data_IF_419244984413
#
_entry.id   IF_419244984413
#
_cell.length_a   1.000
_cell.length_b   1.000
_cell.length_c   1.000
_cell.angle_alpha   90.00
_cell.angle_beta   90.00
_cell.angle_gamma   90.00
#
_symmetry.space_group_name_H-M   'P 1'
#
loop_
_entity.id
_entity.type
_entity.pdbx_description
1 polymer ?
#
# COMPACT_ATOMS: atom_id res chain seq x y z
N UNK A 1 4.28 9.76 8.13
CA UNK A 1 4.81 8.72 7.58
C UNK A 1 3.52 7.71 7.87
N UNK A 2 3.53 7.04 8.81
CA UNK A 2 2.33 6.14 9.13
C UNK A 2 0.72 6.80 8.85
N UNK A 3 0.78 7.79 9.25
CA UNK A 3 -0.69 8.79 8.87
C UNK A 3 -0.73 8.67 7.38
N UNK A 4 0.35 9.02 6.53
CA UNK A 4 0.40 9.33 5.00
C UNK A 4 0.12 7.91 4.27
N UNK A 5 0.83 6.77 5.12
CA UNK A 5 0.40 5.51 4.05
C UNK A 5 -1.08 4.96 4.46
N UNK A 6 -1.45 4.95 6.04
CA UNK A 6 -3.36 4.84 6.20
C UNK A 6 -4.16 5.58 5.18
N UNK A 7 -3.76 7.07 5.29
CA UNK A 7 -4.41 8.17 4.13
C UNK A 7 -4.40 7.20 2.70
N UNK A 8 -3.18 6.53 2.11
CA UNK A 8 -3.36 6.59 0.90
C UNK A 8 -3.68 4.43 0.78
N UNK A 9 -4.15 4.19 1.89
CA UNK A 9 -4.90 2.63 1.81
C UNK A 9 -4.44 1.91 1.81
N UNK A 10 -3.25 2.00 2.88
CA UNK A 10 -1.88 1.13 3.28
C UNK A 10 -2.86 0.19 4.54
N UNK A 11 -2.55 -1.18 4.91
CA UNK A 11 -3.10 -1.22 6.04
C UNK A 11 -2.06 -1.42 7.26
N UNK A 12 -1.47 -0.45 7.57
CA UNK A 12 -0.58 0.01 8.19
C UNK A 12 -0.93 -0.51 9.83
N UNK A 13 -1.58 -0.99 10.37
CA UNK A 13 -2.45 -1.73 11.17
C UNK A 13 -2.02 -3.00 11.67
N UNK A 14 -2.39 -3.36 10.14
CA UNK A 14 -1.95 -5.19 9.97
C UNK A 14 -0.58 -5.61 10.18
N UNK A 15 0.77 -4.52 9.88
CA UNK A 15 1.74 -4.84 9.53
C UNK A 15 2.37 -5.11 11.64
N UNK A 16 3.69 -6.02 10.90
CA UNK A 16 4.33 -6.01 12.04
C UNK A 16 5.58 -4.91 12.37
N UNK A 17 6.28 -5.32 13.53
CA UNK A 17 6.38 -4.23 14.09
C UNK A 17 7.98 -3.85 13.49
N UNK A 18 8.39 -5.25 12.62
CA UNK A 18 9.45 -5.74 11.76
C UNK A 18 9.38 -4.54 10.54
N UNK A 19 8.16 -4.49 9.83
CA UNK A 19 7.29 -4.48 8.94
C UNK A 19 7.24 -2.53 9.04
N UNK A 20 7.26 -2.02 10.00
CA UNK A 20 6.63 -0.73 10.59
C UNK A 20 7.72 0.05 10.60
N UNK A 21 9.01 -0.77 10.89
CA UNK A 21 10.45 -0.28 10.62
C UNK A 21 11.41 -0.25 9.42
N UNK A 22 10.50 -1.39 8.60
CA UNK A 22 10.84 -0.51 7.22
C UNK A 22 10.09 0.59 6.15
N UNK A 23 9.23 0.65 6.70
CA UNK A 23 8.56 1.64 6.24
C UNK A 23 8.60 2.52 6.57
N UNK A 24 9.32 2.93 8.00
CA UNK A 24 9.45 4.43 8.58
C UNK A 24 10.92 4.58 8.45
N UNK A 25 12.04 3.65 7.61
CA UNK A 25 13.19 3.92 7.26
C UNK A 25 12.96 5.00 5.88
N UNK A 26 12.28 4.51 5.12
CA UNK A 26 11.96 5.23 3.80
C UNK A 26 12.17 6.61 4.03
N UNK A 27 12.56 7.14 3.02
CA UNK A 27 13.19 8.69 2.51
C UNK A 27 12.05 9.29 1.96
N UNK A 28 11.84 10.59 2.02
CA UNK A 28 10.69 11.30 1.62
C UNK A 28 10.79 11.06 -0.14
N UNK A 29 11.46 10.53 -0.70
CA UNK A 29 11.82 10.35 -1.85
C UNK A 29 11.29 8.49 -2.10
N UNK A 30 11.78 8.00 -1.74
CA UNK A 30 10.67 6.56 -1.73
C UNK A 30 9.34 6.95 -1.19
N UNK A 31 8.87 7.12 -0.47
CA UNK A 31 8.02 7.12 -0.18
C UNK A 31 7.02 7.77 -0.98
N UNK A 32 7.42 9.20 -1.68
CA UNK A 32 6.61 9.47 -2.97
C UNK A 32 6.58 8.87 -4.15
N UNK A 33 7.95 7.78 -4.38
CA UNK A 33 7.53 6.78 -5.37
C UNK A 33 6.45 5.84 -4.98
N UNK A 34 6.42 5.33 -3.95
CA UNK A 34 5.27 4.63 -3.47
C UNK A 34 4.02 4.54 -3.54
N UNK A 35 3.96 6.05 -3.15
CA UNK A 35 2.22 6.86 -3.10
C UNK A 35 2.33 6.99 -4.76
N UNK A 36 2.90 7.46 -5.86
CA UNK A 36 3.22 7.08 -7.09
C UNK A 36 2.86 5.67 -8.11
N UNK A 37 3.32 5.04 -7.42
CA UNK A 37 3.34 3.78 -8.28
C UNK A 37 1.97 3.42 -7.79
N UNK A 38 1.48 3.44 -6.03
CA UNK A 38 0.17 2.76 -6.00
C UNK A 38 -1.07 3.42 -6.92
N UNK A 39 -0.80 4.83 -7.17
CA UNK A 39 -1.96 5.83 -7.70
C UNK A 39 -2.04 5.02 -9.00
N UNK A 40 -0.46 4.62 -9.70
CA UNK A 40 -0.77 4.22 -10.87
C UNK A 40 -1.86 3.33 -11.25
N UNK A 41 -1.18 1.82 -10.48
CA UNK A 41 -1.87 0.65 -10.10
C UNK A 41 -3.42 0.78 -9.76
N UNK A 42 -3.67 1.78 -8.66
CA UNK A 42 -5.54 2.01 -8.65
C UNK A 42 -5.92 2.98 -9.74
N UNK A 43 -5.35 3.47 -10.57
CA UNK A 43 -5.95 4.22 -11.80
C UNK A 43 -6.20 3.21 -12.63
N UNK A 44 -5.36 1.76 -13.60
CA UNK A 44 -5.75 0.69 -14.47
C UNK A 44 -6.54 -0.32 -14.17
N UNK A 45 -7.15 -0.05 -12.89
CA UNK A 45 -8.14 -1.16 -11.95
C UNK A 45 -7.36 -2.33 -11.18
N UNK A 46 -8.51 -2.95 -10.65
CA UNK A 46 -8.22 -4.10 -10.11
C UNK A 46 -7.25 -5.54 -11.01
N UNK A 47 -6.58 -5.82 -11.09
CA UNK A 47 -5.87 -7.12 -12.37
C UNK A 47 -6.56 -8.00 -12.02
N UNK A 48 -7.78 -8.43 -11.39
CA UNK A 48 -8.57 -9.29 -11.47
C UNK A 48 -10.13 -8.72 -11.83
N UNK A 49 -10.71 -8.76 -12.99
CA UNK A 49 -11.95 -9.03 -12.77
C UNK A 49 -12.61 -10.82 -12.64
N UNK A 50 -12.15 -11.27 -11.60
CA UNK A 50 -12.98 -12.45 -10.95
C UNK A 50 -13.90 -11.91 -10.44
N UNK A 51 -14.76 -12.82 -10.71
CA UNK A 51 -16.33 -12.98 -9.60
C UNK A 51 -15.91 -13.08 -8.59
N UNK A 52 -16.64 -12.08 -7.45
CA UNK A 52 -17.33 -12.55 -6.13
C UNK A 52 -16.18 -12.26 -5.24
N UNK A 53 -16.24 -11.25 -3.93
CA UNK A 53 -15.93 -11.33 -2.79
C UNK A 53 -13.96 -11.79 -2.71
N UNK A 54 -13.23 -10.90 -2.83
CA UNK A 54 -12.02 -10.68 -1.88
C UNK A 54 -11.63 -9.53 -1.99
N UNK A 55 -11.93 -8.64 -1.86
CA UNK A 55 -11.18 -7.17 -1.21
C UNK A 55 -9.51 -7.43 -1.56
N UNK A 56 -9.09 -6.26 -2.56
CA UNK A 56 -7.86 -6.20 -2.22
C UNK A 56 -6.70 -6.12 -1.34
N UNK A 57 -5.81 -7.35 -0.95
CA UNK A 57 -5.51 -7.11 0.56
C UNK A 57 -4.47 -7.91 0.42
N UNK A 58 -4.31 -8.80 -0.31
CA UNK A 58 -2.68 -9.84 -0.08
C UNK A 58 -2.31 -10.19 -1.09
N UNK A 59 -0.97 -10.06 -1.80
CA UNK A 59 0.07 -10.81 -2.71
C UNK A 59 0.46 -11.78 -1.91
N UNK A 60 -0.54 -12.98 -1.92
CA UNK A 60 0.12 -14.09 -1.99
C UNK A 60 -0.98 -15.84 -2.31
#
# INVERSE_FOLDING_TARGET
>A
MEATLHAAGFPVDLLTDEQRLVLGELTTEELTLLLDVKSRLDAVGPEVQAHGEIAGGALF
#
